data_IF_088322526745
#
_entry.id   IF_088322526745
#
_cell.length_a   1.000
_cell.length_b   1.000
_cell.length_c   1.000
_cell.angle_alpha   90.00
_cell.angle_beta   90.00
_cell.angle_gamma   90.00
#
_symmetry.space_group_name_H-M   'P 1'
#
loop_
_entity.id
_entity.type
_entity.pdbx_description
1 polymer ?
#
# COMPACT_ATOMS: atom_id res chain seq x y z
N UNK A 1 -6.06 -5.24 -7.41
CA UNK A 1 -6.73 -6.18 -7.13
C UNK A 1 -6.83 -6.93 -5.70
N UNK A 2 -5.93 -6.37 -4.96
CA UNK A 2 -6.17 -7.01 -3.57
C UNK A 2 -7.04 -5.91 -2.68
N UNK A 3 -6.31 -4.51 -3.63
CA UNK A 3 -7.07 -2.98 -2.45
C UNK A 3 -7.93 -3.00 -3.66
N UNK A 4 -7.97 -4.08 -4.69
CA UNK A 4 -9.12 -3.05 -5.53
C UNK A 4 -9.40 -1.89 -6.17
N UNK A 5 -8.23 -1.18 -6.61
CA UNK A 5 -7.91 0.16 -7.05
C UNK A 5 -8.29 0.16 -8.51
N UNK A 6 -8.99 1.02 -9.37
CA UNK A 6 -9.10 1.11 -10.80
C UNK A 6 -7.88 1.44 -11.52
N UNK A 7 -7.58 0.70 -12.62
CA UNK A 7 -6.63 0.88 -13.23
C UNK A 7 -7.76 1.78 -14.18
N UNK A 8 -6.84 2.93 -14.47
CA UNK A 8 -7.60 4.32 -15.25
C UNK A 8 -6.26 4.27 -16.61
N UNK A 9 -4.92 3.95 -16.63
CA UNK A 9 -4.14 3.85 -17.67
C UNK A 9 -2.98 3.02 -17.36
N UNK A 10 -2.11 2.77 -18.14
CA UNK A 10 -0.96 1.56 -18.32
C UNK A 10 -0.38 1.95 -19.51
N UNK A 11 1.09 2.80 -19.14
CA UNK A 11 1.73 2.88 -20.63
C UNK A 11 3.61 2.55 -20.05
N UNK A 12 3.34 1.96 -21.47
CA UNK A 12 5.52 2.11 -21.10
C UNK A 12 5.99 2.85 -22.16
N UNK A 13 7.26 2.86 -20.98
CA UNK A 13 8.45 4.35 -21.50
C UNK A 13 9.56 3.32 -21.93
N UNK A 14 9.62 3.37 -23.35
CA UNK A 14 10.73 2.57 -24.25
C UNK A 14 11.98 3.21 -23.41
N UNK A 15 12.06 4.53 -23.41
CA UNK A 15 13.48 5.08 -22.98
C UNK A 15 13.91 4.40 -21.77
N UNK A 16 13.61 4.13 -20.59
CA UNK A 16 13.75 3.64 -19.56
C UNK A 16 13.09 1.70 -19.42
N UNK A 17 13.12 1.22 -20.28
CA UNK A 17 12.00 0.09 -19.95
C UNK A 17 11.73 -0.01 -18.72
N UNK A 18 10.32 0.95 -18.29
CA UNK A 18 9.60 1.14 -17.69
C UNK A 18 8.09 1.63 -17.64
N UNK A 19 7.20 0.63 -17.02
CA UNK A 19 5.92 0.54 -16.77
C UNK A 19 5.49 1.99 -15.94
N UNK A 20 4.25 2.83 -16.20
CA UNK A 20 3.67 3.41 -15.87
C UNK A 20 2.33 3.08 -15.25
N UNK A 21 1.54 2.77 -14.35
CA UNK A 21 0.10 2.58 -13.89
C UNK A 21 -0.38 3.25 -12.74
N UNK A 22 -1.74 3.98 -13.41
CA UNK A 22 -2.55 5.10 -12.85
C UNK A 22 -3.71 4.68 -12.41
N UNK A 23 -3.17 4.21 -10.82
CA UNK A 23 -4.54 3.73 -10.31
C UNK A 23 -5.25 5.18 -9.55
N UNK A 24 -6.91 4.39 -9.53
CA UNK A 24 -7.72 5.34 -8.62
C UNK A 24 -8.18 5.19 -7.49
N UNK A 25 -8.25 5.89 -6.02
CA UNK A 25 -8.90 5.23 -5.11
C UNK A 25 -10.57 6.11 -5.22
N UNK A 26 -11.15 5.05 -4.52
CA UNK A 26 -12.51 5.40 -4.11
C UNK A 26 -12.66 7.54 -4.00
N UNK A 27 -12.20 7.24 -3.58
CA UNK A 27 -12.04 9.09 -3.32
C UNK A 27 -11.66 10.04 -4.13
N UNK A 28 -10.98 9.50 -5.06
CA UNK A 28 -10.81 10.20 -6.47
C UNK A 28 -9.34 10.23 -6.47
N UNK A 29 -8.39 10.22 -5.65
CA UNK A 29 -7.07 10.42 -5.30
C UNK A 29 -6.65 9.31 -6.18
N UNK A 30 -5.17 9.46 -6.92
CA UNK A 30 -4.27 8.71 -7.70
C UNK A 30 -2.99 8.36 -7.23
N UNK A 31 -2.49 7.33 -7.70
CA UNK A 31 -1.52 6.32 -7.72
C UNK A 31 -0.96 6.50 -8.44
N UNK A 32 0.20 6.76 -8.77
CA UNK A 32 1.35 5.76 -9.82
C UNK A 32 2.14 5.25 -9.48
N UNK A 33 1.86 3.55 -10.09
CA UNK A 33 3.15 2.97 -9.96
C UNK A 33 4.19 2.94 -11.21
N UNK A 34 5.00 2.44 -10.62
CA UNK A 34 6.27 2.27 -11.66
C UNK A 34 7.24 1.16 -11.34
N UNK A 35 7.50 0.35 -12.60
CA UNK A 35 8.05 -0.61 -12.90
C UNK A 35 9.71 -0.30 -13.69
N UNK A 36 10.36 -0.93 -12.70
CA UNK A 36 12.12 -0.50 -13.59
C UNK A 36 12.75 -2.04 -13.20
N UNK A 37 13.29 -2.03 -14.57
CA UNK A 37 14.23 -3.44 -14.66
C UNK A 37 15.32 -3.06 -13.54
N UNK A 38 15.33 -4.57 -12.99
CA UNK A 38 16.61 -4.65 -11.99
C UNK A 38 16.35 -3.34 -11.11
N UNK A 39 15.42 -3.10 -10.09
CA UNK A 39 15.26 -1.99 -9.42
C UNK A 39 16.31 -2.15 -8.02
N UNK A 40 16.83 -1.08 -7.90
CA UNK A 40 17.48 -1.85 -5.99
C UNK A 40 16.60 -2.11 -5.15
N UNK A 41 16.87 -3.17 -3.75
CA UNK A 41 15.69 -3.60 -3.47
C UNK A 41 15.54 -2.59 -1.95
N UNK A 42 14.08 -2.26 -1.84
CA UNK A 42 14.04 -1.14 -0.83
C UNK A 42 14.80 -1.17 0.65
N UNK A 43 14.72 -0.54 1.32
CA UNK A 43 15.60 0.05 2.43
C UNK A 43 13.99 -0.04 3.16
N UNK A 44 14.06 -0.52 4.05
CA UNK A 44 12.67 -0.71 4.93
C UNK A 44 12.96 -1.00 6.66
N UNK A 45 14.55 -1.32 7.01
CA UNK A 45 15.09 -2.04 7.93
C UNK A 45 16.42 -1.80 7.91
N UNK A 46 17.44 -0.98 8.59
CA UNK A 46 17.21 0.17 9.29
C UNK A 46 16.32 1.41 8.14
N UNK A 47 15.69 2.15 8.94
CA UNK A 47 14.67 3.36 8.17
C UNK A 47 15.81 4.28 7.41
N UNK A 48 15.51 4.00 6.18
CA UNK A 48 16.06 5.37 5.53
C UNK A 48 15.26 6.29 5.35
N UNK A 49 15.76 7.67 4.43
CA UNK A 49 15.41 8.56 4.64
C UNK A 49 14.19 8.38 3.18
N UNK A 50 13.25 9.03 3.22
CA UNK A 50 12.28 8.49 2.18
C UNK A 50 10.76 8.41 2.75
N UNK A 51 10.17 7.97 2.01
CA UNK A 51 8.42 7.53 2.08
C UNK A 51 8.79 6.43 3.35
N UNK A 52 8.12 6.30 4.30
CA UNK A 52 8.52 5.49 5.22
C UNK A 52 7.45 4.25 5.20
N UNK A 53 5.84 4.82 4.77
CA UNK A 53 4.64 3.94 4.55
C UNK A 53 3.59 4.60 4.22
N UNK A 54 2.58 4.06 3.12
CA UNK A 54 1.29 4.90 2.87
C UNK A 54 -0.01 4.23 3.59
N UNK A 55 -0.56 5.04 3.82
CA UNK A 55 -1.66 4.97 4.80
C UNK A 55 -2.78 4.96 4.03
N UNK A 56 -3.91 3.79 4.34
CA UNK A 56 -5.33 4.13 3.91
C UNK A 56 -6.35 4.09 4.87
N UNK A 57 -7.34 5.16 4.98
CA UNK A 57 -7.97 5.55 5.63
C UNK A 57 -9.33 4.50 5.62
N UNK A 58 -9.79 3.87 6.69
CA UNK A 58 -11.29 2.67 6.40
C UNK A 58 -11.93 3.11 7.44
N UNK A 59 -13.04 2.80 7.15
CA UNK A 59 -14.22 2.49 8.23
C UNK A 59 -14.13 1.62 9.75
N UNK A 60 -13.84 0.11 8.64
CA UNK A 60 -13.63 -0.97 9.89
C UNK A 60 -11.80 -1.54 9.35
N UNK A 61 -11.20 -1.69 10.54
CA UNK A 61 -10.33 -2.15 10.21
C UNK A 61 -10.24 -3.54 10.46
N UNK A 62 -11.37 -3.73 11.27
CA UNK A 62 -10.91 -5.10 11.50
C UNK A 62 -11.70 -6.12 10.50
N UNK A 63 -12.71 -5.78 9.42
CA UNK A 63 -12.95 -6.06 8.26
C UNK A 63 -12.22 -6.02 7.16
N UNK A 64 -11.36 -5.11 7.36
CA UNK A 64 -10.28 -5.25 6.09
C UNK A 64 -9.28 -6.26 6.61
N UNK A 65 -8.82 -6.70 7.60
CA UNK A 65 -7.98 -7.24 7.95
C UNK A 65 -8.59 -8.81 7.51
N UNK A 66 -9.41 -9.42 7.74
CA UNK A 66 -10.43 -10.23 7.38
C UNK A 66 -10.08 -10.44 6.14
N UNK A 67 -10.44 -9.89 5.25
CA UNK A 67 -10.75 -9.69 3.95
C UNK A 67 -9.18 -9.83 3.07
N UNK A 68 -8.00 -9.19 3.84
CA UNK A 68 -6.83 -9.07 3.62
C UNK A 68 -6.10 -10.47 3.81
N UNK A 69 -6.47 -11.44 5.19
CA UNK A 69 -6.07 -12.89 5.28
C UNK A 69 -6.77 -13.73 3.95
N UNK A 70 -8.20 -13.51 3.68
CA UNK A 70 -8.70 -13.89 2.95
C UNK A 70 -7.48 -14.04 1.47
N UNK A 71 -7.15 -12.99 1.52
CA UNK A 71 -6.33 -12.79 0.26
C UNK A 71 -5.14 -13.48 0.09
N UNK A 72 -4.49 -13.87 1.49
CA UNK A 72 -3.30 -14.44 1.92
C UNK A 72 -2.38 -13.62 1.77
N UNK A 73 -2.77 -12.33 2.29
CA UNK A 73 -1.93 -11.60 2.82
C UNK A 73 -1.41 -11.54 4.20
N UNK A 74 -0.63 -11.79 4.61
CA UNK A 74 0.49 -11.79 5.70
C UNK A 74 -0.12 -10.08 6.57
N UNK A 75 -0.89 -10.18 7.70
CA UNK A 75 -1.26 -8.74 8.49
C UNK A 75 -0.84 -9.10 9.95
N UNK A 76 -0.29 -7.43 10.34
CA UNK A 76 0.48 -7.29 11.51
C UNK A 76 -1.01 -7.55 12.36
N UNK A 77 -0.88 -7.77 13.99
CA UNK A 77 -1.75 -7.70 15.13
C UNK A 77 -2.50 -6.23 14.87
N UNK A 78 -4.04 -6.26 14.92
CA UNK A 78 -4.44 -4.81 15.23
C UNK A 78 -4.15 -4.38 16.68
N UNK A 79 -3.69 -2.93 16.30
CA UNK A 79 -3.49 -2.22 17.75
C UNK A 79 -4.17 -1.09 17.78
N UNK A 80 -4.22 -0.23 18.77
CA UNK A 80 -4.71 1.21 19.19
C UNK A 80 -3.86 1.97 19.62
N UNK A 81 -3.45 3.30 18.16
CA UNK A 81 -3.17 4.34 18.95
C UNK A 81 -3.40 5.01 19.62
N UNK A 82 -2.72 5.09 20.66
CA UNK A 82 -2.62 5.63 21.92
C UNK A 82 -3.27 7.13 21.98
N UNK A 83 -3.11 7.65 20.81
CA UNK A 83 -2.83 9.07 20.56
C UNK A 83 -4.54 9.39 20.26
N UNK A 84 -5.00 8.80 19.22
CA UNK A 84 -6.52 9.14 18.81
C UNK A 84 -7.59 7.86 19.10
N UNK A 85 -7.10 6.53 20.26
CA UNK A 85 -8.16 5.68 20.63
C UNK A 85 -8.14 4.74 19.06
N UNK A 86 -8.01 5.09 17.77
CA UNK A 86 -8.25 4.15 16.91
C UNK A 86 -7.75 3.27 16.35
N UNK A 87 -8.14 2.11 15.44
CA UNK A 87 -7.30 1.11 15.42
C UNK A 87 -6.67 1.13 13.80
N UNK A 88 -5.65 0.43 14.14
CA UNK A 88 -4.17 0.17 12.63
C UNK A 88 -3.84 -0.79 12.81
N UNK A 89 -3.30 -1.37 11.55
CA UNK A 89 -2.56 -2.43 11.53
C UNK A 89 -1.47 -2.02 10.19
N UNK A 90 -0.77 -2.65 10.00
CA UNK A 90 0.25 -2.96 8.81
C UNK A 90 0.47 -4.43 8.43
N UNK A 91 0.55 -4.21 6.38
CA UNK A 91 1.28 -4.91 5.71
C UNK A 91 2.23 -4.80 5.36
N UNK A 92 2.52 -5.48 4.34
CA UNK A 92 3.88 -4.80 3.33
C UNK A 92 3.26 -5.39 1.84
N UNK A 93 3.77 -4.34 1.03
CA UNK A 93 3.52 -4.78 -0.61
C UNK A 93 4.80 -5.56 -1.11
N UNK A 94 4.79 -6.09 -2.24
CA UNK A 94 5.67 -7.38 -2.87
C UNK A 94 7.07 -6.72 -2.78
N UNK A 95 6.95 -5.70 -2.33
CA UNK A 95 8.24 -4.72 -2.74
C UNK A 95 9.00 -4.15 -0.89
N UNK A 96 8.35 -5.07 -0.46
CA UNK A 96 8.47 -4.44 1.28
C UNK A 96 8.12 -3.13 1.80
N UNK A 97 7.42 -2.58 0.76
CA UNK A 97 6.65 -1.20 1.07
C UNK A 97 5.71 -1.23 2.51
N UNK A 98 6.12 -0.72 3.69
CA UNK A 98 4.68 -1.55 4.50
C UNK A 98 3.50 -0.08 4.21
N UNK A 99 2.54 -0.86 4.21
CA UNK A 99 1.15 -0.10 4.26
C UNK A 99 0.25 -0.36 5.49
N UNK A 100 -0.54 0.98 5.55
CA UNK A 100 -1.05 0.87 6.65
C UNK A 100 -2.40 1.19 6.41
N UNK A 101 -3.11 0.65 7.43
CA UNK A 101 -4.92 0.54 7.14
C UNK A 101 -5.28 0.79 8.54
N UNK A 102 -5.95 2.28 8.38
CA UNK A 102 -5.91 3.13 9.95
C UNK A 102 -7.07 3.74 9.72
N UNK A 103 -7.73 3.42 11.09
CA UNK A 103 -9.17 4.08 11.00
C UNK A 103 -9.70 5.28 10.91
N UNK A 104 -10.73 5.17 9.89
CA UNK A 104 -11.11 6.83 9.74
C UNK A 104 -12.30 7.53 10.50
#
# INVERSE_FOLDING_TARGET
QVLGLEVIAENYRQERDSYKLDLRLPCGSQIELFSFANPPQRTSRPEACGLRHLAFSVDDVDQVVVYLIAQKVEVEPVRVDEYTGKKFTFFSDPDQLPLEIYQG
#
